data_IF_242401679329
#
_entry.id   IF_242401679329
#
_cell.length_a   1.000
_cell.length_b   1.000
_cell.length_c   1.000
_cell.angle_alpha   90.00
_cell.angle_beta   90.00
_cell.angle_gamma   90.00
#
_symmetry.space_group_name_H-M   'P 1'
#
loop_
_entity.id
_entity.type
_entity.pdbx_description
1 polymer ?
#
# COMPACT_ATOMS: atom_id res chain seq x y z
N UNK A 1 -3.05 5.20 16.56
CA UNK A 1 -3.25 4.01 16.33
C UNK A 1 -4.02 4.72 14.87
N UNK A 2 -3.03 4.16 13.58
CA UNK A 2 -3.71 4.08 12.35
C UNK A 2 -4.59 3.72 12.25
N UNK A 3 -5.42 4.49 11.87
CA UNK A 3 -6.74 3.64 11.07
C UNK A 3 -6.32 3.05 10.18
N UNK A 4 -7.01 2.14 9.88
CA UNK A 4 -6.63 0.33 8.49
C UNK A 4 -7.07 1.41 7.50
N UNK A 5 -8.29 1.99 7.83
CA UNK A 5 -8.94 2.81 6.20
C UNK A 5 -8.35 3.22 5.75
N UNK A 6 -7.79 4.48 6.53
CA UNK A 6 -6.90 5.56 5.97
C UNK A 6 -5.81 5.20 5.36
N UNK A 7 -5.05 4.53 6.45
CA UNK A 7 -3.87 3.86 5.90
C UNK A 7 -3.83 2.94 4.44
N UNK A 8 -4.65 2.03 4.21
CA UNK A 8 -5.22 1.42 2.83
C UNK A 8 -5.08 2.63 1.91
N UNK A 9 -6.62 3.48 1.99
CA UNK A 9 -6.39 4.59 0.78
C UNK A 9 -5.45 5.31 0.54
N UNK A 10 -4.26 5.61 1.54
CA UNK A 10 -2.72 6.40 1.21
C UNK A 10 -1.98 5.82 0.56
N UNK A 11 -2.10 4.25 1.10
CA UNK A 11 -1.69 3.39 -0.33
C UNK A 11 -1.78 3.14 -1.50
N UNK A 12 -2.75 3.25 -1.74
CA UNK A 12 -3.77 3.38 -3.06
C UNK A 12 -3.54 5.09 -3.59
N UNK A 13 -3.57 5.69 -2.95
CA UNK A 13 -3.03 7.33 -3.46
C UNK A 13 -1.54 7.39 -4.19
N UNK A 14 -0.86 6.74 -3.65
CA UNK A 14 1.03 6.57 -4.15
C UNK A 14 1.22 5.50 -4.40
N UNK A 15 0.40 4.97 -5.10
CA UNK A 15 0.71 3.67 -6.10
C UNK A 15 1.38 4.57 -7.26
N UNK A 16 2.25 3.67 -7.97
CA UNK A 16 3.31 4.18 -9.21
C UNK A 16 2.43 3.41 -10.37
N UNK A 17 1.81 3.05 -10.09
CA UNK A 17 0.55 2.31 -11.19
C UNK A 17 -0.34 2.97 -11.72
N UNK A 18 -0.20 3.71 -12.80
CA UNK A 18 -2.01 4.50 -13.31
C UNK A 18 -2.93 3.96 -13.36
N UNK A 19 -3.38 2.04 -13.93
CA UNK A 19 -4.18 1.20 -13.85
C UNK A 19 -3.75 0.16 -13.59
N UNK A 20 -4.52 -0.55 -12.60
CA UNK A 20 -3.70 -2.27 -12.20
C UNK A 20 -5.33 -2.82 -11.92
N UNK A 21 -5.41 -4.00 -12.54
CA UNK A 21 -6.21 -5.11 -12.01
C UNK A 21 -6.92 -5.17 -10.38
N UNK A 22 -8.46 -4.83 -10.20
CA UNK A 22 -8.86 -4.62 -8.91
C UNK A 22 -8.35 -6.24 -7.61
N UNK A 23 -8.19 -7.38 -8.51
CA UNK A 23 -7.46 -7.66 -7.68
C UNK A 23 -6.12 -7.93 -7.22
N UNK A 24 -5.08 -6.83 -8.01
CA UNK A 24 -4.28 -6.90 -7.42
C UNK A 24 -4.01 -5.71 -7.08
N UNK A 25 -4.52 -4.81 -6.72
CA UNK A 25 -4.53 -3.80 -5.70
C UNK A 25 -5.12 -4.65 -4.52
N UNK A 26 -6.24 -5.59 -4.27
CA UNK A 26 -6.32 -6.20 -3.36
C UNK A 26 -5.15 -6.77 -2.59
N UNK A 27 -4.74 -7.36 -3.47
CA UNK A 27 -3.65 -8.29 -2.89
C UNK A 27 -2.19 -7.46 -1.83
N UNK A 28 -2.18 -5.95 -2.87
CA UNK A 28 -1.77 -4.61 -2.64
C UNK A 28 -2.84 -4.51 -0.89
N UNK A 29 -3.58 -4.33 -0.42
CA UNK A 29 -4.32 -4.21 0.55
C UNK A 29 -4.40 -4.95 1.60
N UNK A 30 -3.94 -6.63 1.31
CA UNK A 30 -4.15 -7.66 2.15
C UNK A 30 -2.73 -7.15 2.87
N UNK A 31 -1.57 -6.55 2.84
CA UNK A 31 -0.56 -5.92 3.53
C UNK A 31 -1.06 -5.42 4.65
N UNK A 32 -2.13 -4.65 4.40
CA UNK A 32 -2.80 -3.62 5.43
C UNK A 32 -3.87 -4.27 6.15
N UNK A 33 -4.90 -4.94 5.66
CA UNK A 33 -5.94 -5.69 6.63
C UNK A 33 -6.40 -7.02 5.48
N UNK A 34 -6.50 -8.29 6.39
CA UNK A 34 -7.31 -9.40 5.76
C UNK A 34 -8.90 -9.41 5.35
N UNK A 35 -9.63 -8.32 6.62
CA UNK A 35 -10.81 -8.43 6.55
C UNK A 35 -11.40 -7.46 5.31
N UNK A 36 -12.25 -8.56 4.79
CA UNK A 36 -13.23 -8.02 3.61
C UNK A 36 -13.57 -7.31 3.65
N UNK A 37 -14.78 -6.35 5.22
CA UNK A 37 -14.92 -5.38 5.56
C UNK A 37 -14.37 -3.90 5.44
N UNK A 38 -13.34 -4.61 5.74
CA UNK A 38 -12.60 -2.92 5.65
C UNK A 38 -11.83 -2.99 4.14
N UNK A 39 -11.43 -3.98 3.53
CA UNK A 39 -11.34 -3.94 2.41
C UNK A 39 -12.22 -3.44 1.48
N UNK A 40 -13.27 -3.32 1.16
CA UNK A 40 -14.56 -2.69 0.73
C UNK A 40 -14.08 -0.93 1.49
N UNK A 41 -14.04 -1.07 2.47
CA UNK A 41 -14.24 0.59 3.17
C UNK A 41 -13.39 1.52 2.55
N UNK A 42 -12.09 0.76 2.11
CA UNK A 42 -10.88 1.29 1.86
C UNK A 42 -11.61 1.83 0.48
N UNK A 43 -11.58 0.91 -0.77
CA UNK A 43 -11.64 1.01 -2.01
C UNK A 43 -13.00 2.20 -1.93
N UNK A 44 -14.30 1.73 -1.42
CA UNK A 44 -15.22 2.98 -1.11
C UNK A 44 -14.95 4.10 -0.78
N UNK A 45 -13.98 4.37 0.10
CA UNK A 45 -13.23 5.19 0.49
C UNK A 45 -12.96 6.36 -0.71
N UNK A 46 -12.08 5.65 -1.34
CA UNK A 46 -10.82 6.25 -1.89
C UNK A 46 -11.47 6.90 -2.90
N UNK A 47 -12.63 6.04 -3.98
CA UNK A 47 -13.15 5.85 -4.82
C UNK A 47 -13.92 7.50 -4.39
N UNK A 48 -14.89 7.51 -3.50
CA UNK A 48 -15.64 9.01 -2.72
C UNK A 48 -15.03 10.21 -2.88
N UNK A 49 -13.35 10.07 -2.21
CA UNK A 49 -12.56 10.55 -2.25
C UNK A 49 -12.32 11.30 -3.64
N UNK A 50 -12.06 10.64 -5.19
CA UNK A 50 -11.46 10.59 -6.15
C UNK A 50 -9.99 10.27 -6.42
N UNK A 51 -9.75 9.07 -5.30
CA UNK A 51 -8.41 8.84 -5.77
C UNK A 51 -8.28 7.68 -6.50
N UNK A 52 -9.55 6.81 -6.73
CA UNK A 52 -9.24 5.76 -7.84
C UNK A 52 -10.20 5.90 -8.67
N UNK A 53 -10.38 5.41 -9.45
CA UNK A 53 -12.27 4.79 -10.37
C UNK A 53 -12.31 3.19 -10.27
N UNK A 54 -13.31 2.64 -10.16
CA UNK A 54 -13.34 1.33 -10.51
C UNK A 54 -14.48 1.17 -12.05
N UNK A 55 -13.48 -0.02 -13.16
CA UNK A 55 -14.23 0.09 -13.95
C UNK A 55 -13.80 -1.32 -14.72
N UNK A 56 -14.65 -2.18 -14.80
CA UNK A 56 -14.44 -3.99 -16.06
C UNK A 56 -13.40 -4.31 -15.13
N UNK A 57 -13.59 -4.30 -13.37
CA UNK A 57 -12.55 -5.12 -12.82
C UNK A 57 -11.36 -4.76 -12.97
N UNK A 58 -11.10 -3.39 -12.88
CA UNK A 58 -10.02 -2.42 -12.72
C UNK A 58 -10.15 -1.36 -12.26
N UNK A 59 -9.17 -1.08 -11.80
CA UNK A 59 -9.09 0.47 -10.81
C UNK A 59 -7.76 1.59 -11.77
N UNK A 60 -8.28 2.76 -11.43
CA UNK A 60 -7.39 3.90 -12.23
C UNK A 60 -7.06 4.77 -11.10
N UNK A 61 -5.70 4.50 -10.91
CA UNK A 61 -5.24 5.74 -9.79
C UNK A 61 -5.21 7.04 -10.06
N UNK A 62 -6.26 8.04 -9.64
CA UNK A 62 -6.49 9.70 -10.19
C UNK A 62 -5.34 10.18 -9.30
N UNK A 63 -4.94 9.98 -7.87
CA UNK A 63 -3.80 11.22 -7.89
C UNK A 63 -2.50 10.64 -8.11
N UNK A 64 -2.10 12.08 -8.53
CA UNK A 64 -0.07 11.98 -8.97
C UNK A 64 0.42 12.09 -8.17
N UNK A 65 0.40 10.99 -6.77
CA UNK A 65 0.80 10.84 -5.49
C UNK A 65 2.04 9.77 -5.76
N UNK A 66 3.20 9.62 -5.26
CA UNK A 66 3.73 8.57 -5.35
C UNK A 66 4.71 8.56 -4.13
N UNK A 67 5.01 7.15 -3.78
CA UNK A 67 6.03 7.24 -2.74
C UNK A 67 7.21 7.32 -3.56
N UNK A 68 7.90 8.41 -2.84
CA UNK A 68 9.78 8.67 -2.75
C UNK A 68 10.23 8.08 -2.42
N UNK A 69 11.11 6.41 -2.87
CA UNK A 69 11.63 6.01 -1.86
C UNK A 69 12.57 6.72 -1.05
N UNK A 70 13.47 8.03 -1.10
CA UNK A 70 14.49 8.73 -0.73
C UNK A 70 13.69 9.90 0.01
N UNK A 71 12.56 9.74 0.65
CA UNK A 71 11.91 10.80 1.58
C UNK A 71 10.90 9.72 2.47
N UNK A 72 10.14 8.92 1.36
CA UNK A 72 8.75 8.69 2.43
C UNK A 72 9.15 7.25 2.75
N UNK A 73 10.62 6.69 2.63
CA UNK A 73 10.84 4.79 2.89
C UNK A 73 11.77 5.53 4.09
N UNK A 74 11.61 4.16 5.02
CA UNK A 74 12.89 5.08 6.23
C UNK A 74 12.79 3.45 6.29
N UNK A 75 14.79 3.13 6.65
CA UNK A 75 15.20 2.29 6.58
C UNK A 75 15.58 1.63 8.19
N UNK A 76 15.53 0.68 8.42
CA UNK A 76 15.47 -0.02 9.94
C UNK A 76 16.49 -1.08 10.14
N UNK A 77 17.31 -1.16 10.62
CA UNK A 77 18.43 -2.71 10.85
C UNK A 77 17.57 -3.23 12.32
N UNK A 78 17.70 -4.71 12.17
CA UNK A 78 16.93 -5.46 13.18
C UNK A 78 16.02 -6.96 12.40
N UNK A 79 16.03 -7.63 14.00
CA UNK A 79 15.06 -8.44 13.08
C UNK A 79 13.43 -8.10 12.86
N UNK A 80 13.11 -8.52 11.97
CA UNK A 80 11.73 -8.15 11.23
C UNK A 80 11.12 -9.10 10.55
N UNK A 81 9.92 -9.41 10.55
CA UNK A 81 8.73 -10.32 9.33
C UNK A 81 8.41 -9.72 8.41
N UNK A 82 8.72 -9.79 7.39
CA UNK A 82 8.29 -8.99 6.12
C UNK A 82 6.74 -8.93 5.92
N UNK A 83 5.75 -7.65 6.15
CA UNK A 83 4.56 -7.88 6.17
C UNK A 83 4.17 -8.14 4.86
N UNK A 84 4.48 -8.12 3.92
CA UNK A 84 3.96 -9.00 2.76
C UNK A 84 4.29 -10.70 2.34
N UNK A 85 5.01 -10.89 3.04
CA UNK A 85 5.55 -12.65 2.28
C UNK A 85 6.02 -12.94 3.54
N UNK A 86 5.73 -12.38 4.51
CA UNK A 86 6.49 -12.86 6.33
C UNK A 86 7.46 -13.58 5.98
N UNK A 87 8.54 -13.60 5.17
CA UNK A 87 10.22 -13.98 5.56
C UNK A 87 10.59 -12.95 6.35
N UNK A 88 11.60 -13.35 7.87
CA UNK A 88 12.59 -13.00 8.25
C UNK A 88 13.52 -11.91 7.70
N UNK A 89 13.51 -10.94 7.92
CA UNK A 89 14.67 -9.81 7.21
C UNK A 89 15.34 -8.97 8.76
N UNK A 90 16.71 -8.93 8.08
CA UNK A 90 17.29 -7.77 8.94
C UNK A 90 17.84 -6.76 8.95
N UNK A 91 16.81 -6.03 7.33
CA UNK A 91 16.54 -4.40 6.87
C UNK A 91 15.60 -4.60 6.66
N UNK A 92 13.98 -3.54 7.55
CA UNK A 92 13.31 -3.44 7.23
C UNK A 92 13.04 -1.94 6.78
N UNK A 93 11.85 -2.20 5.85
CA UNK A 93 11.50 -0.91 5.00
C UNK A 93 10.12 -0.43 5.23
N UNK A 94 9.89 1.04 5.46
CA UNK A 94 8.75 0.99 6.51
C UNK A 94 8.67 2.61 5.50
N UNK A 95 7.06 2.47 5.06
CA UNK A 95 7.07 3.52 3.97
C UNK A 95 6.04 4.19 5.27
N UNK A 96 6.30 5.96 4.99
CA UNK A 96 5.61 7.01 5.86
C UNK A 96 5.07 7.61 5.37
N UNK A 97 3.17 7.30 5.87
CA UNK A 97 2.15 7.96 4.91
C UNK A 97 2.06 9.04 6.33
N UNK A 98 1.13 9.89 6.13
CA UNK A 98 0.20 11.09 6.77
C UNK A 98 -0.65 9.69 7.96
N UNK A 99 -1.09 8.97 7.09
CA UNK A 99 -2.30 8.24 8.39
C UNK A 99 -1.28 7.10 8.90
N UNK A 100 0.14 7.03 9.28
CA UNK A 100 0.45 5.93 9.49
C UNK A 100 1.84 5.46 8.80
N UNK A 101 2.96 4.87 9.54
CA UNK A 101 3.98 3.58 9.36
C UNK A 101 2.77 2.53 8.46
N UNK A 102 3.76 2.01 7.12
CA UNK A 102 3.52 0.97 6.58
C UNK A 102 4.65 -0.27 6.70
N UNK A 103 4.77 -1.53 6.61
CA UNK A 103 5.88 -2.39 7.07
C UNK A 103 6.43 -3.01 8.45
N UNK A 104 7.40 -3.23 8.40
CA UNK A 104 8.47 -3.35 7.63
C UNK A 104 8.63 -4.41 6.07
N UNK A 105 9.03 -4.17 5.54
CA UNK A 105 9.04 -5.29 4.28
C UNK A 105 10.49 -5.14 3.76
N UNK A 106 10.72 -6.47 3.43
CA UNK A 106 11.91 -6.81 2.88
C UNK A 106 12.17 -5.44 1.14
N UNK A 107 13.32 -5.58 0.79
CA UNK A 107 13.89 -4.22 -0.02
C UNK A 107 12.78 -4.69 -1.89
N UNK A 108 13.18 -6.01 -2.04
CA UNK A 108 12.08 -6.71 -3.39
C UNK A 108 10.88 -6.67 -3.16
N UNK A 109 10.11 -6.73 -1.74
CA UNK A 109 9.08 -6.40 -1.85
C UNK A 109 8.24 -5.33 -0.97
N UNK A 110 9.17 -3.86 -0.74
CA UNK A 110 8.32 -2.57 -1.16
C UNK A 110 8.10 -2.28 -2.53
N UNK A 111 9.25 -2.49 -3.25
CA UNK A 111 8.88 -2.32 -4.97
C UNK A 111 7.46 -2.97 -5.20
N UNK A 112 6.81 -3.84 -5.07
CA UNK A 112 6.67 -4.84 -5.78
C UNK A 112 4.97 -4.17 -4.82
N UNK A 113 4.85 -3.81 -3.42
CA UNK A 113 3.68 -2.88 -3.00
C UNK A 113 3.44 -1.64 -3.62
N UNK A 114 4.39 -0.66 -3.55
CA UNK A 114 3.97 0.53 -4.37
C UNK A 114 4.19 0.23 -6.00
N UNK A 115 4.22 -0.48 -6.81
CA UNK A 115 4.40 -0.79 -8.33
C UNK A 115 5.20 -0.81 -8.79
N UNK A 116 6.73 -0.24 -7.95
CA UNK A 116 7.86 -0.06 -8.67
C UNK A 116 8.51 -1.51 -9.65
N UNK A 117 8.28 -1.68 -10.66
CA UNK A 117 9.16 -2.66 -11.58
C UNK A 117 10.28 -2.54 -11.81
#
# INVERSE_FOLDING_TARGET
MSDAVELGVSLLANLDDDELALAAAIDRLETVTNDPHTTRTILDTAEKRGIIERADGRIRVRSGGFVRFERDVVTREGEFTCRRCGASITTGYVIQFDAGEHGPFGSSCIRKVIGRR
#
